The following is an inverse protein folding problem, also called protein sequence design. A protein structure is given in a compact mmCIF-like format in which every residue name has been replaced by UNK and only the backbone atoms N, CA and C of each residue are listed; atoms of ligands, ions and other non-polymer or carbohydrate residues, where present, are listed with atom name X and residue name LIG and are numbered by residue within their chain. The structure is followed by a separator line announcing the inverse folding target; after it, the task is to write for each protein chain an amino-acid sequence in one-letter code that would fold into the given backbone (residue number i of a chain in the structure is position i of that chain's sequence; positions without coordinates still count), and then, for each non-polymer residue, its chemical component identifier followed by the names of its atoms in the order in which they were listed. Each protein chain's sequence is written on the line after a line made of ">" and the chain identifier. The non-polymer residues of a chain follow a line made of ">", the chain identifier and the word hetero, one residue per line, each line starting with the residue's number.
data_IF_194477118187
#
_entry.id   IF_194477118187
#
_cell.length_a   1.000
_cell.length_b   1.000
_cell.length_c   1.000
_cell.angle_alpha   90.00
_cell.angle_beta   90.00
_cell.angle_gamma   90.00
#
_symmetry.space_group_name_H-M   'P 1'
#
loop_
_entity.id
_entity.type
_entity.pdbx_description
1 polymer ?
#
# COMPACT_ATOMS: atom_id res chain seq x y z
N UNK A 1 -1.67 -6.41 -13.24
CA UNK A 1 -2.76 -7.28 -11.96
C UNK A 1 -1.83 -6.36 -10.47
N UNK A 2 -2.40 -5.94 -9.60
CA UNK A 2 -1.25 -5.57 -8.80
C UNK A 2 -1.74 -6.39 -7.72
N UNK A 3 -1.15 -7.34 -6.83
CA UNK A 3 -1.86 -7.88 -5.65
C UNK A 3 -0.58 -8.00 -4.60
N UNK A 4 -0.94 -7.64 -3.34
CA UNK A 4 -0.31 -7.65 -2.36
C UNK A 4 -1.16 -8.13 -1.34
N UNK A 5 0.24 -9.17 -0.53
CA UNK A 5 -0.24 -10.18 0.59
C UNK A 5 0.56 -9.79 1.85
N UNK A 6 -0.25 -9.14 2.72
CA UNK A 6 0.82 -8.79 4.59
C UNK A 6 1.02 -7.63 4.29
N UNK A 7 1.67 -6.94 3.34
CA UNK A 7 2.06 -5.94 2.99
C UNK A 7 2.41 -5.19 4.03
N UNK A 8 3.21 -4.43 4.93
CA UNK A 8 3.36 -3.43 5.51
C UNK A 8 4.56 -2.44 4.96
N UNK A 9 3.96 -1.36 5.18
CA UNK A 9 5.23 0.06 5.53
C UNK A 9 5.16 0.80 6.50
N UNK A 10 6.43 0.82 6.99
CA UNK A 10 7.12 1.41 8.36
C UNK A 10 8.04 3.00 7.93
N UNK A 11 7.86 4.02 8.41
CA UNK A 11 8.72 4.81 7.68
C UNK A 11 9.83 5.05 8.91
N UNK A 12 10.73 5.45 8.85
CA UNK A 12 12.00 6.14 10.02
C UNK A 12 10.95 6.27 10.77
N UNK A 13 11.18 6.76 12.42
CA UNK A 13 10.77 7.21 13.20
C UNK A 13 9.78 6.67 13.88
N UNK A 14 9.38 5.36 13.05
CA UNK A 14 8.53 4.13 13.81
C UNK A 14 7.21 3.89 13.46
N UNK A 15 6.78 5.29 12.43
CA UNK A 15 5.29 5.35 11.60
C UNK A 15 4.51 4.05 11.39
N UNK A 16 4.30 3.89 10.91
CA UNK A 16 3.58 2.31 10.37
C UNK A 16 2.13 3.15 9.40
N UNK A 17 2.77 3.66 8.25
CA UNK A 17 1.94 3.78 7.42
C UNK A 17 0.76 2.69 6.54
N UNK A 18 1.41 1.55 6.52
CA UNK A 18 0.49 0.34 6.27
C UNK A 18 0.43 -0.88 7.07
N UNK A 19 -0.19 -1.35 7.11
CA UNK A 19 -0.85 -2.29 8.55
C UNK A 19 -0.97 -3.41 7.78
N UNK A 20 -0.10 -4.87 7.02
CA UNK A 20 -0.20 -6.09 6.90
C UNK A 20 -1.64 -6.02 5.76
N UNK A 21 -1.42 -4.81 4.79
CA UNK A 21 -2.96 -4.86 3.98
C UNK A 21 -2.61 -6.16 3.19
N UNK A 22 -3.84 -6.62 2.31
CA UNK A 22 -3.69 -7.49 1.15
C UNK A 22 -4.80 -7.32 0.18
N UNK A 23 -4.44 -7.29 -0.82
CA UNK A 23 -5.84 -7.26 -2.26
C UNK A 23 -5.25 -7.56 -3.37
N UNK A 24 -6.17 -7.82 -4.18
CA UNK A 24 -5.52 -7.89 -5.56
C UNK A 24 -6.79 -7.28 -6.48
N UNK A 25 -5.74 -6.42 -7.53
CA UNK A 25 -6.79 -5.79 -7.89
C UNK A 25 -6.39 -6.14 -9.65
N UNK A 26 -7.34 -6.72 -10.65
CA UNK A 26 -6.70 -7.32 -11.70
C UNK A 26 -7.12 -6.44 -12.73
N UNK A 27 -6.37 -6.92 -14.08
CA UNK A 27 -5.86 -5.60 -15.41
C UNK A 27 -7.48 -5.19 -15.97
N UNK A 28 -7.76 -4.70 -15.64
CA UNK A 28 -8.58 -3.75 -16.12
C UNK A 28 -9.63 -3.28 -15.41
N UNK A 29 -9.68 -3.10 -14.04
CA UNK A 29 -9.96 -3.14 -12.61
C UNK A 29 -10.22 -1.47 -12.36
N UNK A 30 -10.65 -0.64 -12.20
CA UNK A 30 -10.89 0.38 -11.44
C UNK A 30 -11.58 0.51 -10.22
N UNK A 31 -10.35 0.59 -9.12
CA UNK A 31 -11.22 0.82 -7.41
C UNK A 31 -10.49 2.54 -7.27
N UNK A 32 -11.51 2.77 -6.15
CA UNK A 32 -11.50 4.11 -5.56
C UNK A 32 -10.12 3.69 -4.19
N UNK A 33 -9.73 4.02 -3.96
CA UNK A 33 -8.80 4.19 -2.98
C UNK A 33 -9.29 5.56 -2.05
N UNK A 34 -9.98 5.54 -0.57
CA UNK A 34 -10.55 6.82 -0.44
C UNK A 34 -9.93 6.01 1.79
N UNK A 35 -10.50 7.56 2.12
CA UNK A 35 -9.87 7.80 3.93
C UNK A 35 -9.39 8.56 4.05
N UNK A 36 -9.53 9.38 5.14
CA UNK A 36 -9.28 10.06 6.16
C UNK A 36 -7.33 10.69 5.91
N UNK A 37 -6.85 12.32 6.02
CA UNK A 37 -5.67 12.10 5.83
C UNK A 37 -5.06 11.36 6.82
N UNK A 38 -3.33 10.72 6.31
CA UNK A 38 -2.78 9.61 6.97
C UNK A 38 -3.29 8.62 7.18
N UNK A 39 -4.37 8.35 6.51
CA UNK A 39 -4.91 6.84 6.52
C UNK A 39 -3.73 5.85 5.67
N UNK A 40 -2.74 6.63 4.37
CA UNK A 40 -1.69 5.48 4.40
C UNK A 40 -1.68 5.33 2.90
N UNK A 41 -2.95 6.10 2.03
CA UNK A 41 -3.09 6.30 0.71
C UNK A 41 -1.96 6.87 -0.55
N UNK A 42 -1.36 7.75 -0.22
CA UNK A 42 0.04 8.05 -0.68
C UNK A 42 0.85 6.70 -0.85
N UNK A 43 1.02 6.38 0.33
CA UNK A 43 2.23 5.35 0.28
C UNK A 43 1.50 4.58 -0.30
N UNK A 44 0.17 3.66 -0.03
CA UNK A 44 -0.03 2.75 -0.93
C UNK A 44 0.37 2.92 -2.57
N UNK A 45 -0.41 3.88 -3.04
CA UNK A 45 0.05 4.70 -4.22
C UNK A 45 1.68 4.29 -4.63
N UNK A 46 2.73 5.10 -3.86
CA UNK A 46 3.77 4.83 -3.72
C UNK A 46 4.07 3.52 -4.26
N UNK A 47 3.93 2.95 -3.10
CA UNK A 47 4.51 1.57 -3.67
C UNK A 47 3.90 0.42 -4.78
N UNK A 48 2.45 0.66 -5.14
CA UNK A 48 1.33 0.22 -6.44
C UNK A 48 3.14 0.85 -7.39
N UNK A 49 3.17 1.93 -7.90
CA UNK A 49 4.39 2.05 -8.96
C UNK A 49 5.69 2.25 -8.38
N UNK A 50 5.98 1.32 -7.52
CA UNK A 50 7.34 1.07 -6.89
C UNK A 50 8.33 2.11 -6.93
N UNK A 51 7.53 3.13 -6.72
CA UNK A 51 8.41 4.73 -6.15
C UNK A 51 8.93 3.94 -4.46
N UNK A 52 8.72 2.94 -3.90
CA UNK A 52 9.09 2.80 -2.67
C UNK A 52 8.86 0.98 -2.64
N UNK A 53 9.52 1.01 -2.13
CA UNK A 53 9.62 -1.14 -1.12
C UNK A 53 8.81 -0.70 -0.04
N UNK A 54 8.09 -2.29 0.45
CA UNK A 54 7.23 -2.56 1.57
C UNK A 54 8.29 -2.75 2.64
N UNK A 55 7.91 -2.68 3.86
CA UNK A 55 8.94 -2.88 4.91
C UNK A 55 9.16 -4.78 4.96
N UNK A 56 8.00 -5.17 5.08
CA UNK A 56 7.56 -6.64 4.89
C UNK A 56 6.18 -6.72 3.95
N UNK A 57 6.30 -8.08 3.16
CA UNK A 57 5.38 -8.89 2.79
C UNK A 57 5.60 -8.74 1.08
N UNK A 58 5.02 -9.04 0.25
CA UNK A 58 5.06 -8.71 -1.07
C UNK A 58 3.96 -8.83 -2.04
#
# INVERSE_FOLDING_TARGET
>A
MISFQQVCKRYPGGYEALKSISFDLKKGEMAFLTGHSGAGKSTLLKLIAAIERPTSGI
#
